data_IF_197137713027
#
_entry.id   IF_197137713027
#
_cell.length_a   1.000
_cell.length_b   1.000
_cell.length_c   1.000
_cell.angle_alpha   90.00
_cell.angle_beta   90.00
_cell.angle_gamma   90.00
#
_symmetry.space_group_name_H-M   'P 1'
#
loop_
_entity.id
_entity.type
_entity.pdbx_description
1 polymer ?
#
# COMPACT_ATOMS: atom_id res chain seq x y z
N UNK A 1 -13.85 1.26 2.75
CA UNK A 1 -13.07 0.64 1.82
C UNK A 1 -13.00 1.11 0.27
N UNK A 2 -12.62 1.78 -0.32
CA UNK A 2 -12.34 1.98 -1.99
C UNK A 2 -12.24 0.85 -2.70
N UNK A 3 -12.78 -0.67 -3.40
CA UNK A 3 -13.31 -1.28 -3.91
C UNK A 3 -11.97 -1.35 -4.71
N UNK A 4 -11.58 -0.35 -5.28
CA UNK A 4 -10.00 -0.07 -6.31
C UNK A 4 -9.23 -0.48 -5.41
N UNK A 5 -8.85 -0.15 -4.32
CA UNK A 5 -7.79 0.26 -3.84
C UNK A 5 -7.70 -1.20 -3.11
N UNK A 6 -7.97 -1.96 -2.91
CA UNK A 6 -8.04 -3.34 -2.08
C UNK A 6 -7.74 -4.33 -3.33
N UNK A 7 -8.70 -3.96 -4.49
CA UNK A 7 -8.28 -4.68 -6.16
C UNK A 7 -6.92 -4.52 -6.67
N UNK A 8 -6.28 -3.03 -6.57
CA UNK A 8 -4.86 -2.94 -7.01
C UNK A 8 -4.00 -3.24 -5.94
N UNK A 9 -3.87 -3.28 -5.08
CA UNK A 9 -3.14 -3.67 -3.84
C UNK A 9 -3.05 -5.48 -4.01
N UNK A 10 -4.12 -5.70 -4.23
CA UNK A 10 -4.20 -7.47 -4.14
C UNK A 10 -3.69 -7.96 -5.49
N UNK A 11 -3.84 -7.13 -6.85
CA UNK A 11 -3.50 -7.71 -7.82
C UNK A 11 -1.34 -7.41 -7.86
N UNK A 12 -1.37 -6.59 -7.32
CA UNK A 12 0.13 -6.25 -6.68
C UNK A 12 0.65 -6.99 -6.15
N UNK A 13 0.28 -7.83 -4.79
CA UNK A 13 0.91 -8.99 -3.75
C UNK A 13 0.39 -10.02 -4.99
N UNK A 14 -0.31 -10.67 -5.66
CA UNK A 14 -0.18 -11.96 -6.59
C UNK A 14 0.93 -11.55 -6.98
N UNK A 15 1.09 -10.50 -8.20
CA UNK A 15 2.11 -10.62 -9.00
C UNK A 15 3.08 -10.72 -8.34
N UNK A 16 3.55 -9.91 -7.42
CA UNK A 16 5.15 -10.10 -6.29
C UNK A 16 5.23 -11.60 -6.41
N UNK A 17 4.57 -12.02 -5.40
CA UNK A 17 4.21 -13.69 -4.94
C UNK A 17 4.53 -14.69 -6.09
N UNK A 18 3.70 -14.40 -7.05
CA UNK A 18 4.44 -15.32 -8.22
C UNK A 18 5.66 -14.95 -9.07
N UNK A 19 6.02 -13.78 -8.86
CA UNK A 19 7.26 -13.96 -9.37
C UNK A 19 8.39 -14.02 -8.33
N UNK A 20 8.39 -13.84 -7.01
CA UNK A 20 9.02 -14.34 -5.94
C UNK A 20 8.85 -16.03 -5.89
N UNK A 21 7.75 -16.75 -5.87
CA UNK A 21 8.04 -18.42 -6.20
C UNK A 21 8.64 -18.68 -7.02
N UNK A 22 8.85 -18.17 -7.95
CA UNK A 22 9.71 -18.24 -9.97
C UNK A 22 11.07 -18.84 -9.25
N UNK A 23 11.55 -17.59 -8.94
CA UNK A 23 12.99 -17.29 -7.97
C UNK A 23 12.97 -18.08 -6.85
N UNK A 24 12.33 -18.57 -5.83
CA UNK A 24 12.39 -19.59 -5.31
C UNK A 24 12.64 -21.00 -5.65
N UNK A 25 11.63 -21.64 -6.94
CA UNK A 25 11.65 -22.24 -7.52
C UNK A 25 13.17 -22.91 -8.19
N UNK A 26 13.57 -22.22 -8.59
CA UNK A 26 15.01 -21.96 -9.31
C UNK A 26 15.82 -21.99 -8.43
N UNK A 27 16.01 -21.24 -7.49
CA UNK A 27 17.14 -21.09 -6.46
C UNK A 27 17.29 -22.82 -5.69
N UNK A 28 15.69 -23.19 -5.19
CA UNK A 28 15.90 -24.54 -5.13
C UNK A 28 16.23 -25.47 -5.48
N UNK A 29 15.72 -25.53 -6.68
CA UNK A 29 16.48 -26.18 -7.67
C UNK A 29 18.12 -26.27 -8.09
N UNK A 30 18.57 -24.75 -7.99
CA UNK A 30 20.19 -24.94 -7.70
C UNK A 30 20.61 -25.38 -6.63
N UNK A 31 19.83 -25.13 -5.48
CA UNK A 31 20.61 -25.52 -3.96
C UNK A 31 20.24 -27.23 -4.09
N UNK A 32 19.46 -27.45 -4.41
CA UNK A 32 19.53 -28.73 -4.70
C UNK A 32 20.56 -29.43 -5.44
N UNK A 33 21.72 -28.69 -6.23
CA UNK A 33 22.60 -29.36 -7.01
C UNK A 33 24.23 -29.19 -6.69
N UNK A 34 23.78 -27.95 -5.76
CA UNK A 34 25.31 -27.12 -5.75
C UNK A 34 25.20 -27.41 -4.06
N UNK A 35 24.29 -27.23 -3.02
CA UNK A 35 24.53 -27.32 -1.65
C UNK A 35 24.83 -28.37 -1.21
N UNK A 36 25.83 -28.62 -0.43
CA UNK A 36 26.54 -27.43 0.92
C UNK A 36 27.96 -26.73 0.14
N UNK A 37 28.40 -27.82 -0.94
CA UNK A 37 30.00 -27.43 -1.35
C UNK A 37 30.05 -26.57 -2.35
N UNK A 38 29.49 -26.03 -3.22
CA UNK A 38 29.88 -25.15 -4.33
C UNK A 38 29.06 -24.28 -3.68
N UNK A 39 29.54 -22.58 -4.07
CA UNK A 39 29.03 -21.42 -3.84
C UNK A 39 27.56 -21.52 -3.09
N UNK A 40 28.25 -21.67 -1.49
CA UNK A 40 27.20 -21.86 -0.63
C UNK A 40 26.71 -20.68 0.00
N UNK A 41 27.12 -19.39 -0.36
CA UNK A 41 26.79 -18.10 0.82
C UNK A 41 25.67 -17.49 -0.70
N UNK A 42 25.80 -17.87 -1.81
CA UNK A 42 24.80 -17.45 -2.98
C UNK A 42 23.50 -18.11 -2.99
N UNK A 43 23.44 -19.55 -2.88
CA UNK A 43 22.35 -20.31 -2.64
C UNK A 43 21.74 -20.23 -1.44
N UNK A 44 21.91 -20.08 -0.28
CA UNK A 44 21.55 -19.84 0.87
C UNK A 44 20.68 -18.78 0.79
N UNK A 45 21.45 -17.25 0.46
CA UNK A 45 20.78 -16.21 0.21
C UNK A 45 19.60 -15.63 -0.72
N UNK A 46 20.34 -16.75 -1.50
CA UNK A 46 18.37 -16.90 -2.84
C UNK A 46 17.29 -17.60 -2.32
N UNK A 47 17.30 -18.29 -1.24
CA UNK A 47 16.54 -19.14 -0.73
C UNK A 47 15.87 -18.25 0.25
N UNK A 48 16.44 -17.27 1.19
CA UNK A 48 15.70 -16.46 1.75
C UNK A 48 15.27 -15.45 1.70
N UNK A 49 15.78 -15.01 0.70
CA UNK A 49 14.88 -13.29 0.73
C UNK A 49 13.78 -13.56 -0.53
N UNK A 50 13.37 -14.77 -0.99
CA UNK A 50 12.06 -15.36 -1.09
C UNK A 50 11.19 -15.29 -0.40
N UNK A 51 11.85 -16.49 0.13
CA UNK A 51 11.03 -17.29 1.49
C UNK A 51 10.66 -15.78 2.37
N UNK A 52 11.16 -15.09 2.57
CA UNK A 52 11.37 -13.91 3.63
C UNK A 52 9.97 -13.01 3.03
N UNK A 53 10.20 -12.66 1.30
CA UNK A 53 9.05 -12.20 0.62
C UNK A 53 7.85 -12.85 0.65
N UNK A 54 7.23 -14.27 1.12
CA UNK A 54 6.27 -14.80 1.00
C UNK A 54 6.14 -14.76 1.98
N UNK A 55 6.55 -14.75 3.23
CA UNK A 55 6.12 -14.96 4.71
C UNK A 55 5.83 -13.21 4.99
N UNK A 56 6.73 -12.34 4.54
CA UNK A 56 6.05 -10.71 5.48
C UNK A 56 4.86 -10.58 4.10
N UNK A 57 4.88 -10.83 2.57
CA UNK A 57 3.20 -10.50 2.23
C UNK A 57 1.96 -11.29 2.74
N UNK A 58 1.92 -12.74 3.26
CA UNK A 58 1.42 -13.15 3.83
C UNK A 58 0.57 -12.27 5.51
N UNK A 59 2.10 -12.08 6.09
CA UNK A 59 1.47 -11.30 7.62
C UNK A 59 1.00 -9.57 6.81
N UNK A 60 1.31 -9.23 5.73
CA UNK A 60 1.08 -8.02 5.57
C UNK A 60 -0.22 -7.93 4.98
N UNK A 61 -1.00 -8.71 4.80
CA UNK A 61 -2.39 -9.06 3.51
C UNK A 61 -3.18 -9.22 4.81
N UNK A 62 -2.66 -9.63 6.46
CA UNK A 62 -3.15 -9.78 7.20
C UNK A 62 -3.68 -8.64 8.22
N UNK A 63 -2.51 -7.32 8.65
CA UNK A 63 -2.77 -6.40 9.35
C UNK A 63 -1.19 -5.73 8.49
N UNK A 64 -2.15 -4.69 8.23
CA UNK A 64 -1.09 -3.88 7.59
C UNK A 64 -1.46 -2.40 7.70
N UNK A 65 -0.32 -1.46 8.41
CA UNK A 65 -0.29 -0.25 8.38
C UNK A 65 0.82 0.57 7.64
N UNK A 66 0.54 1.72 7.11
CA UNK A 66 1.21 2.26 5.94
C UNK A 66 3.04 2.23 6.25
N UNK A 67 2.82 2.37 7.80
CA UNK A 67 4.60 2.55 8.29
C UNK A 67 5.15 1.48 8.62
N UNK A 68 4.51 0.21 8.65
CA UNK A 68 5.19 -0.92 8.67
C UNK A 68 4.98 -1.42 7.58
N UNK A 69 4.52 -1.41 6.37
CA UNK A 69 4.46 -1.44 4.77
C UNK A 69 5.24 -0.79 4.14
N UNK A 70 6.18 0.26 4.83
CA UNK A 70 6.97 1.19 4.22
C UNK A 70 8.08 0.37 4.65
N UNK A 71 8.63 0.07 5.70
CA UNK A 71 9.36 -0.47 6.30
C UNK A 71 9.98 -1.87 5.73
N UNK A 72 9.07 -2.49 5.51
CA UNK A 72 8.74 -3.66 4.89
C UNK A 72 9.40 -3.71 3.63
N UNK A 73 8.48 -3.10 2.45
CA UNK A 73 9.07 -3.08 1.20
C UNK A 73 10.39 -2.58 0.73
N UNK A 74 10.90 -1.36 1.70
CA UNK A 74 12.11 -0.95 1.51
C UNK A 74 13.18 -2.58 2.33
N UNK A 75 13.21 -3.30 2.96
CA UNK A 75 13.95 -4.00 3.25
C UNK A 75 14.29 -5.27 2.50
N UNK A 76 12.74 -5.42 1.87
CA UNK A 76 12.27 -6.58 0.82
C UNK A 76 13.21 -5.67 -0.16
N UNK A 77 12.80 -4.68 -0.77
CA UNK A 77 13.14 -3.85 -1.83
C UNK A 77 15.48 -4.09 -2.31
N UNK A 78 15.63 -3.80 -0.67
CA UNK A 78 17.30 -3.75 -0.51
C UNK A 78 17.47 -5.11 -0.67
N UNK A 79 17.04 -6.13 -0.35
CA UNK A 79 17.04 -7.58 -0.21
C UNK A 79 17.23 -8.19 -1.59
N UNK A 80 16.25 -7.48 -2.71
CA UNK A 80 16.39 -8.07 -4.03
C UNK A 80 17.07 -7.38 -4.96
N UNK A 81 17.31 -5.90 -4.57
CA UNK A 81 18.43 -5.08 -5.03
C UNK A 81 19.67 -6.05 -5.16
N UNK A 82 20.11 -6.62 -3.59
CA UNK A 82 21.47 -6.86 -3.52
C UNK A 82 21.86 -8.73 -4.09
N UNK A 83 20.35 -9.35 -4.48
CA UNK A 83 20.23 -10.29 -4.89
C UNK A 83 20.69 -10.52 -6.81
N UNK A 84 19.87 -9.24 -7.07
CA UNK A 84 19.87 -8.62 -8.64
C UNK A 84 21.81 -8.33 -8.70
N UNK A 85 22.29 -7.78 -7.39
CA UNK A 85 23.49 -6.87 -7.79
C UNK A 85 24.20 -8.40 -7.59
N UNK A 86 24.56 -9.09 -6.45
CA UNK A 86 25.29 -10.56 -6.65
C UNK A 86 25.35 -10.83 -7.41
N UNK A 87 23.59 -11.51 -8.37
CA UNK A 87 23.87 -12.31 -9.57
C UNK A 87 24.57 -11.72 -10.84
N UNK A 88 24.77 -10.30 -11.21
CA UNK A 88 25.46 -10.19 -11.97
C UNK A 88 27.01 -10.34 -11.63
N UNK A 89 27.75 -9.95 -10.16
CA UNK A 89 28.87 -10.44 -10.16
C UNK A 89 29.04 -11.70 -10.04
N UNK A 90 28.39 -12.72 -9.70
CA UNK A 90 28.67 -14.00 -9.79
C UNK A 90 28.75 -14.77 -11.14
N UNK A 91 27.83 -14.19 -12.30
CA UNK A 91 27.85 -14.55 -13.76
C UNK A 91 29.20 -13.96 -14.13
N UNK A 92 29.26 -12.43 -14.44
CA UNK A 92 30.21 -11.42 -14.61
C UNK A 92 29.36 -11.50 -15.98
N UNK A 93 30.45 -10.67 -17.12
CA UNK A 93 30.08 -9.93 -18.24
C UNK A 93 30.00 -11.37 -19.47
N UNK A 94 29.95 -12.38 -19.58
CA UNK A 94 30.03 -13.43 -20.15
C UNK A 94 28.82 -14.16 -20.56
N UNK A 95 28.48 -13.84 -21.78
CA UNK A 95 27.31 -14.51 -22.82
C UNK A 95 27.17 -16.56 -22.44
N UNK A 96 25.34 -16.78 -22.43
CA UNK A 96 25.71 -17.44 -21.64
C UNK A 96 25.86 -18.72 -23.42
N UNK A 97 25.55 -18.39 -24.49
CA UNK A 97 25.92 -19.44 -25.55
C UNK A 97 27.51 -19.75 -25.36
N UNK A 98 28.54 -19.17 -25.52
CA UNK A 98 30.02 -18.80 -25.17
C UNK A 98 30.41 -20.21 -24.49
N UNK A 99 29.14 -20.41 -23.19
CA UNK A 99 29.65 -21.52 -22.54
C UNK A 99 29.23 -23.04 -23.19
N UNK A 100 29.31 -23.00 -24.16
CA UNK A 100 28.59 -24.21 -24.83
C UNK A 100 30.15 -25.46 -24.52
N UNK A 101 29.65 -26.32 -24.05
CA UNK A 101 30.34 -27.64 -23.83
C UNK A 101 31.61 -28.45 -22.45
N UNK A 102 31.31 -26.70 -21.58
CA UNK A 102 31.86 -26.72 -20.46
C UNK A 102 30.62 -26.83 -19.48
N UNK A 103 31.35 -27.93 -18.27
CA UNK A 103 30.73 -28.60 -17.31
C UNK A 103 31.25 -27.69 -15.90
N UNK A 104 30.15 -27.81 -14.87
CA UNK A 104 30.02 -27.15 -13.58
C UNK A 104 29.88 -28.88 -12.81
N UNK A 105 31.11 -28.94 -11.70
CA UNK A 105 30.98 -29.85 -10.92
C UNK A 105 29.60 -29.78 -9.69
N UNK A 106 29.17 -30.87 -9.56
CA UNK A 106 28.19 -31.18 -8.61
C UNK A 106 28.15 -31.71 -7.42
N UNK A 107 27.06 -31.51 -6.27
CA UNK A 107 27.70 -32.34 -5.10
C UNK A 107 27.93 -33.29 -5.08
N UNK A 108 27.36 -33.99 -5.77
CA UNK A 108 27.18 -35.65 -5.89
C UNK A 108 27.88 -36.11 -6.90
N UNK A 109 29.47 -35.59 -7.42
CA UNK A 109 30.16 -35.34 -8.56
C UNK A 109 29.67 -35.77 -9.72
N UNK A 110 28.12 -35.60 -9.71
CA UNK A 110 27.96 -35.19 -11.49
C UNK A 110 28.48 -34.05 -11.68
N UNK A 111 27.71 -33.61 -13.36
CA UNK A 111 28.73 -32.37 -13.87
C UNK A 111 27.38 -32.22 -14.40
N UNK A 112 26.63 -30.93 -14.51
CA UNK A 112 25.78 -29.90 -14.90
C UNK A 112 26.11 -29.12 -15.94
N UNK A 113 25.72 -28.65 -17.23
CA UNK A 113 25.92 -27.93 -18.40
C UNK A 113 26.59 -26.36 -17.49
N UNK A 114 27.16 -25.92 -17.66
CA UNK A 114 27.63 -24.63 -17.30
C UNK A 114 27.23 -23.45 -18.05
N UNK A 115 26.63 -23.40 -19.36
CA UNK A 115 25.34 -23.01 -20.25
C UNK A 115 23.90 -23.18 -19.41
N UNK A 116 23.45 -23.92 -18.92
CA UNK A 116 21.99 -24.07 -18.37
C UNK A 116 22.02 -23.36 -17.32
N UNK A 117 23.05 -23.17 -16.13
CA UNK A 117 23.36 -22.49 -15.08
C UNK A 117 23.28 -21.26 -15.55
N UNK A 118 24.47 -20.62 -15.85
CA UNK A 118 24.17 -19.30 -16.85
C UNK A 118 22.89 -19.06 -17.49
N UNK A 119 21.94 -19.81 -17.78
CA UNK A 119 20.78 -19.43 -18.12
C UNK A 119 19.78 -19.32 -16.93
N UNK A 120 19.72 -19.85 -16.08
CA UNK A 120 19.45 -20.30 -14.63
C UNK A 120 19.51 -18.52 -14.09
N UNK A 121 20.83 -18.54 -13.55
CA UNK A 121 20.99 -17.37 -12.92
C UNK A 121 20.50 -16.08 -13.98
N UNK A 122 20.84 -15.83 -14.86
CA UNK A 122 20.13 -14.37 -15.91
C UNK A 122 18.88 -14.42 -15.29
N UNK A 123 18.56 -15.30 -15.82
CA UNK A 123 16.97 -15.42 -14.76
C UNK A 123 16.75 -14.86 -13.38
N UNK A 124 17.10 -15.60 -12.31
CA UNK A 124 17.36 -15.07 -11.04
C UNK A 124 17.68 -13.44 -11.12
N UNK A 125 18.40 -13.13 -12.13
CA UNK A 125 18.89 -11.57 -12.29
C UNK A 125 17.33 -10.85 -12.74
N UNK A 126 17.10 -11.29 -14.27
CA UNK A 126 16.65 -10.39 -14.36
C UNK A 126 15.11 -10.16 -13.51
N UNK A 127 14.90 -11.19 -12.83
CA UNK A 127 13.36 -11.14 -12.05
C UNK A 127 13.70 -10.95 -10.48
N UNK A 128 14.93 -10.81 -10.17
CA UNK A 128 15.56 -9.88 -9.26
C UNK A 128 15.06 -8.47 -9.58
N UNK A 129 15.37 -7.75 -9.97
CA UNK A 129 15.51 -6.37 -10.85
C UNK A 129 14.18 -6.14 -10.61
N UNK A 130 12.94 -7.22 -11.71
CA UNK A 130 11.89 -6.41 -11.98
C UNK A 130 11.13 -6.55 -10.32
N UNK A 131 11.34 -7.52 -9.43
CA UNK A 131 10.81 -6.90 -8.67
C UNK A 131 11.35 -5.96 -7.63
N UNK A 132 12.64 -5.59 -7.91
CA UNK A 132 12.83 -4.37 -6.74
C UNK A 132 12.50 -3.00 -6.98
N UNK A 133 12.25 -3.27 -8.73
CA UNK A 133 11.43 -2.16 -9.63
C UNK A 133 10.08 -2.00 -8.83
N UNK A 134 9.55 -3.26 -9.03
CA UNK A 134 8.22 -3.03 -8.05
C UNK A 134 7.78 -2.26 -6.77
N UNK A 135 8.68 -3.46 -6.10
CA UNK A 135 9.13 -3.28 -4.55
C UNK A 135 9.43 -0.89 -4.49
N UNK A 136 10.67 -0.58 -5.50
CA UNK A 136 10.49 1.01 -5.21
C UNK A 136 9.33 1.44 -5.92
N UNK A 137 8.42 1.68 -6.74
CA UNK A 137 7.02 1.88 -7.44
C UNK A 137 6.08 1.48 -5.85
N UNK A 138 5.99 1.22 -5.83
CA UNK A 138 4.81 0.76 -4.66
C UNK A 138 5.44 1.57 -3.07
N UNK A 139 6.30 1.44 -3.02
CA UNK A 139 7.01 2.19 -1.54
C UNK A 139 6.66 3.48 -2.01
N UNK A 140 7.34 3.94 -3.43
CA UNK A 140 6.93 5.56 -3.99
C UNK A 140 5.29 5.59 -3.95
N UNK A 141 4.37 4.91 -4.11
CA UNK A 141 2.98 5.25 -3.72
C UNK A 141 2.58 4.93 -3.03
N UNK A 142 2.78 4.40 -1.64
CA UNK A 142 2.64 4.34 -0.68
C UNK A 142 3.24 5.55 0.06
N UNK A 143 4.44 5.85 0.12
CA UNK A 143 4.74 7.20 -0.08
C UNK A 143 4.02 8.28 0.19
N UNK A 144 3.77 8.43 -1.21
CA UNK A 144 3.19 10.00 -1.76
C UNK A 144 1.28 10.11 -1.49
N UNK A 145 1.11 8.88 -1.11
CA UNK A 145 -0.68 8.61 -0.94
C UNK A 145 -0.69 9.16 0.54
N UNK A 146 0.28 8.47 1.13
CA UNK A 146 0.00 8.73 3.17
C UNK A 146 0.30 10.30 3.13
N UNK A 147 1.35 10.72 2.30
CA UNK A 147 1.78 12.08 2.42
C UNK A 147 1.00 12.83 2.03
N UNK A 148 -0.05 12.93 1.21
CA UNK A 148 -1.46 13.20 0.62
C UNK A 148 -2.16 13.29 1.69
N UNK A 149 -2.68 12.21 2.61
CA UNK A 149 -3.33 11.70 3.32
C UNK A 149 -3.33 13.14 4.75
N UNK A 150 -2.62 12.91 5.01
CA UNK A 150 -1.63 13.56 5.98
C UNK A 150 -2.22 15.53 6.04
N UNK A 151 -1.74 15.77 4.50
CA UNK A 151 -2.08 17.35 4.63
C UNK A 151 -3.65 17.41 4.31
N UNK A 152 -4.42 16.76 3.74
CA UNK A 152 -5.87 16.42 4.33
C UNK A 152 -6.55 16.66 5.20
N UNK A 153 -5.56 16.41 6.80
CA UNK A 153 -5.80 16.53 7.92
C UNK A 153 -6.02 15.59 8.80
N UNK A 154 -5.41 14.28 8.08
CA UNK A 154 -5.26 13.15 8.84
C UNK A 154 -3.87 13.06 9.70
N UNK A 155 -3.81 13.51 11.17
CA UNK A 155 -2.60 13.63 11.36
C UNK A 155 -1.43 12.30 11.74
N UNK A 156 -3.05 10.76 12.14
CA UNK A 156 -2.24 9.75 12.29
C UNK A 156 -2.44 8.81 10.86
N UNK A 157 -2.56 9.13 9.93
CA UNK A 157 -2.31 8.28 8.44
C UNK A 157 -1.52 7.34 8.34
N UNK A 158 0.07 7.61 9.43
CA UNK A 158 0.76 6.79 9.05
C UNK A 158 0.87 5.45 10.30
N UNK A 159 -0.24 5.50 11.37
CA UNK A 159 -0.28 4.61 12.07
C UNK A 159 -1.48 4.06 11.65
N UNK A 160 -2.23 4.51 11.53
CA UNK A 160 -3.99 4.08 11.26
C UNK A 160 -3.85 2.80 9.96
N UNK A 161 -4.71 1.76 10.25
CA UNK A 161 -4.68 0.53 9.24
C UNK A 161 -5.17 1.32 8.02
N UNK A 162 -4.40 0.53 6.98
CA UNK A 162 -4.20 0.53 5.12
C UNK A 162 -6.20 1.09 5.02
N UNK A 163 -6.38 0.27 5.23
CA UNK A 163 -8.18 0.24 4.73
C UNK A 163 -9.11 1.27 5.33
N UNK A 164 -8.67 1.94 6.63
CA UNK A 164 -9.53 2.88 6.78
C UNK A 164 -9.18 4.46 6.59
N UNK A 165 -7.77 4.49 5.72
CA UNK A 165 -7.40 5.71 4.82
C UNK A 165 -8.44 6.53 4.05
N UNK A 166 -8.54 7.60 3.35
CA UNK A 166 -9.37 7.90 2.35
C UNK A 166 -8.28 7.63 1.22
N UNK A 167 -7.85 6.91 0.31
CA UNK A 167 -6.72 7.07 -1.16
C UNK A 167 -7.05 7.39 -1.58
N UNK A 168 -8.40 8.11 -1.98
CA UNK A 168 -8.87 8.36 -3.53
C UNK A 168 -9.81 10.29 -2.97
N UNK A 169 -9.62 10.27 -2.21
CA UNK A 169 -10.60 12.06 -1.95
C UNK A 169 -11.95 11.32 -1.42
N UNK A 170 -12.57 10.08 -1.46
CA UNK A 170 -13.74 9.64 -0.88
C UNK A 170 -13.71 10.11 0.86
N UNK A 171 -14.91 10.72 1.02
CA UNK A 171 -15.25 10.51 2.01
C UNK A 171 -15.71 9.24 2.96
N UNK A 172 -14.76 9.61 4.27
CA UNK A 172 -15.52 8.09 4.77
C UNK A 172 -17.02 7.66 4.94
N UNK A 173 -16.95 6.86 3.98
CA UNK A 173 -18.31 6.30 3.75
C UNK A 173 -18.68 5.07 5.01
N UNK A 174 -19.53 4.56 5.64
CA UNK A 174 -19.70 4.02 6.59
C UNK A 174 -20.16 2.80 5.71
N UNK A 175 -19.84 1.13 6.31
CA UNK A 175 -19.58 1.05 7.69
C UNK A 175 -18.63 0.69 8.49
N UNK A 176 -17.61 1.34 7.78
CA UNK A 176 -16.55 0.65 8.35
C UNK A 176 -15.53 1.64 9.44
N UNK A 177 -16.32 3.09 9.33
CA UNK A 177 -15.41 4.32 10.62
C UNK A 177 -15.54 3.34 11.99
N UNK A 178 -14.72 2.34 12.11
CA UNK A 178 -14.37 2.14 13.38
C UNK A 178 -13.43 2.77 14.04
N UNK A 179 -13.70 4.11 14.62
CA UNK A 179 -13.34 4.45 15.67
C UNK A 179 -12.08 5.66 15.31
N UNK A 180 -12.06 7.04 15.03
CA UNK A 180 -11.11 8.14 15.82
C UNK A 180 -11.84 9.57 15.87
N UNK A 181 -12.90 9.87 15.63
CA UNK A 181 -13.88 10.68 16.22
C UNK A 181 -14.38 10.48 17.77
N UNK A 182 -13.61 11.28 18.50
CA UNK A 182 -13.82 11.18 19.77
C UNK A 182 -15.16 11.28 19.86
N UNK A 183 -16.21 10.44 20.90
CA UNK A 183 -17.45 10.65 21.37
C UNK A 183 -17.35 11.17 22.70
N UNK A 184 -17.28 12.56 22.92
CA UNK A 184 -17.17 13.11 24.16
C UNK A 184 -16.95 14.48 24.42
N UNK A 185 -17.60 14.85 23.73
CA UNK A 185 -18.57 16.56 24.73
C UNK A 185 -19.65 16.86 24.00
N UNK A 186 -20.58 16.29 24.35
CA UNK A 186 -22.00 16.56 23.68
C UNK A 186 -22.78 17.01 25.10
N UNK A 187 -22.52 18.39 25.45
CA UNK A 187 -23.49 18.69 26.78
C UNK A 187 -24.63 19.23 26.30
N UNK A 188 -25.33 18.09 26.72
CA UNK A 188 -26.76 18.23 26.44
C UNK A 188 -27.39 20.12 26.70
N UNK A 189 -28.96 19.96 26.06
CA UNK A 189 -29.99 20.53 26.00
C UNK A 189 -31.23 20.07 25.20
N UNK A 190 -32.37 18.89 25.74
CA UNK A 190 -33.13 18.83 25.27
C UNK A 190 -34.79 19.83 25.31
N UNK A 191 -34.80 20.02 23.82
CA UNK A 191 -36.55 20.26 24.00
C UNK A 191 -37.00 20.19 22.81
N UNK A 192 -37.98 20.16 22.24
CA UNK A 192 -38.55 19.68 21.02
C UNK A 192 -39.23 21.04 20.23
N UNK A 193 -39.35 21.16 18.98
CA UNK A 193 -40.18 21.31 18.10
C UNK A 193 -40.35 21.03 16.36
N UNK A 194 -41.85 20.90 15.81
CA UNK A 194 -41.82 21.49 14.70
C UNK A 194 -40.75 21.59 13.33
N UNK A 195 -40.92 20.50 12.58
CA UNK A 195 -39.92 20.39 11.24
C UNK A 195 -40.85 21.36 10.00
N UNK A 196 -39.84 22.74 9.51
CA UNK A 196 -39.93 23.14 8.51
C UNK A 196 -39.07 22.46 7.17
N UNK A 197 -39.76 22.03 6.09
CA UNK A 197 -38.91 21.65 4.71
C UNK A 197 -37.59 22.77 3.88
N UNK A 198 -36.56 22.03 3.90
CA UNK A 198 -35.18 22.62 3.85
C UNK A 198 -35.60 22.98 1.82
N UNK A 199 -35.15 24.13 1.79
CA UNK A 199 -35.06 24.56 0.29
C UNK A 199 -33.62 24.94 -0.12
N UNK A 200 -33.19 23.89 -1.26
CA UNK A 200 -31.92 23.61 -1.55
C UNK A 200 -31.13 24.76 -2.02
N UNK A 201 -30.21 25.06 -1.73
CA UNK A 201 -29.33 26.61 -1.67
C UNK A 201 -27.99 25.89 -3.28
N UNK A 202 -28.09 26.26 -3.69
CA UNK A 202 -26.70 26.20 -5.06
C UNK A 202 -25.64 26.24 -4.89
N UNK A 203 -24.54 25.31 -5.12
CA UNK A 203 -23.23 25.73 -4.68
C UNK A 203 -22.38 26.35 -5.80
N UNK A 204 -21.68 27.55 -5.15
CA UNK A 204 -20.91 28.07 -6.06
C UNK A 204 -19.66 28.43 -5.83
N UNK A 205 -18.83 27.50 -6.47
CA UNK A 205 -16.83 27.41 -6.06
C UNK A 205 -16.65 27.13 -4.93
N UNK A 206 -16.97 25.67 -4.49
CA UNK A 206 -16.00 25.18 -3.47
C UNK A 206 -16.24 25.52 -1.63
N UNK A 207 -16.96 26.85 -1.51
CA UNK A 207 -18.08 27.42 -0.28
C UNK A 207 -18.68 27.21 -0.08
N UNK A 208 -19.64 27.13 0.82
CA UNK A 208 -20.72 27.00 1.09
C UNK A 208 -21.15 28.94 1.38
N UNK A 209 -21.33 29.31 0.20
CA UNK A 209 -21.41 30.60 0.52
C UNK A 209 -23.34 31.14 1.06
N UNK A 210 -23.55 31.35 2.11
CA UNK A 210 -24.94 31.55 2.85
C UNK A 210 -25.13 33.21 2.60
N UNK A 211 -25.99 33.64 1.88
CA UNK A 211 -26.49 34.58 1.47
C UNK A 211 -27.28 34.75 3.11
N UNK A 212 -27.16 35.09 4.11
CA UNK A 212 -28.17 35.53 5.49
C UNK A 212 -29.28 36.72 4.86
N UNK A 213 -30.29 36.50 4.97
CA UNK A 213 -31.42 37.85 4.52
C UNK A 213 -31.43 38.60 5.87
N UNK A 214 -31.19 39.63 5.83
CA UNK A 214 -31.24 41.24 7.53
C UNK A 214 -32.59 40.69 8.21
N UNK A 215 -31.93 40.12 9.43
CA UNK A 215 -32.91 40.02 10.44
C UNK A 215 -33.57 38.40 10.63
N UNK A 216 -32.47 37.36 10.08
CA UNK A 216 -32.48 36.02 9.92
C UNK A 216 -31.22 35.83 10.90
N UNK A 217 -31.36 34.49 11.67
CA UNK A 217 -30.14 33.81 12.57
C UNK A 217 -29.98 32.60 11.61
N UNK A 218 -28.72 32.47 11.16
CA UNK A 218 -28.38 31.39 10.29
C UNK A 218 -27.99 29.94 10.78
N UNK A 219 -28.88 29.08 11.25
CA UNK A 219 -28.48 28.10 12.18
C UNK A 219 -28.00 26.41 10.56
N UNK A 220 -26.77 26.42 11.11
CA UNK A 220 -26.06 25.20 9.80
C UNK A 220 -26.08 24.00 10.92
N UNK A 221 -26.91 23.31 10.55
CA UNK A 221 -27.25 21.81 10.88
C UNK A 221 -26.19 21.13 9.89
N UNK A 222 -25.78 20.04 10.42
CA UNK A 222 -24.50 19.10 9.76
C UNK A 222 -25.84 17.82 9.61
N UNK A 223 -25.41 17.94 8.02
CA UNK A 223 -26.51 17.44 7.44
C UNK A 223 -26.26 15.76 7.99
N UNK A 224 -27.36 14.64 7.25
CA UNK A 224 -27.23 13.66 7.43
C UNK A 224 -26.51 12.82 7.07
N UNK A 225 -25.36 12.08 7.91
CA UNK A 225 -24.35 11.27 7.16
C UNK A 225 -23.75 11.04 5.54
N UNK A 226 -22.83 12.29 5.31
CA UNK A 226 -22.51 12.36 3.66
C UNK A 226 -23.21 13.29 3.12
N UNK A 227 -24.49 13.95 3.23
CA UNK A 227 -24.65 14.94 2.48
C UNK A 227 -24.97 16.19 2.45
N UNK A 228 -25.01 16.99 1.74
CA UNK A 228 -24.21 18.48 2.56
C UNK A 228 -24.99 19.01 3.44
N UNK A 229 -24.40 20.01 4.17
CA UNK A 229 -25.17 20.82 5.62
C UNK A 229 -26.32 21.35 5.33
N UNK A 230 -27.52 20.87 5.88
CA UNK A 230 -28.50 21.59 5.80
C UNK A 230 -28.79 22.80 6.51
N UNK A 231 -28.52 24.06 5.65
CA UNK A 231 -28.57 25.59 6.27
C UNK A 231 -30.32 26.11 6.20
N UNK A 232 -30.61 26.60 7.64
CA UNK A 232 -32.06 26.86 7.66
C UNK A 232 -31.68 28.08 8.34
N UNK A 233 -32.54 29.20 7.89
CA UNK A 233 -32.60 30.68 8.18
C UNK A 233 -33.88 30.64 9.10
N UNK A 234 -33.46 30.81 10.41
CA UNK A 234 -34.40 30.89 11.01
C UNK A 234 -34.94 32.80 11.51
N UNK A 235 -36.35 33.12 11.66
CA UNK A 235 -36.62 34.99 11.75
C UNK A 235 -36.04 34.83 13.13
N UNK A 236 -34.59 36.10 12.75
CA UNK A 236 -34.54 36.27 14.71
C UNK A 236 -35.56 36.92 15.07
N UNK A 237 -35.71 36.58 16.38
CA UNK A 237 -36.72 37.94 17.52
C UNK A 237 -35.86 38.64 18.07
N UNK A 238 -36.14 40.07 17.43
CA UNK A 238 -35.22 40.90 17.94
C UNK A 238 -36.20 41.66 19.13
N UNK A 239 -35.58 41.10 20.58
CA UNK A 239 -36.51 41.38 21.67
C UNK A 239 -36.19 42.84 22.00
N UNK A 240 -36.61 44.05 21.29
CA UNK A 240 -36.36 45.41 21.78
C UNK A 240 -37.53 45.53 23.36
N UNK A 241 -36.63 45.09 24.37
CA UNK A 241 -36.94 45.54 25.35
C UNK A 241 -36.49 46.44 25.82
N UNK A 242 -37.34 47.95 26.15
CA UNK A 242 -36.82 49.18 26.45
C UNK A 242 -36.21 48.98 28.17
#
# INVERSE_FOLDING_TARGET
MTQLFKEMRLYGFIAILLLSATVLGIAAYLGSIFLPNIQHDFGIFSLIVPSLTILVFLITVSWSSPRTEAIAFFILGASWLAMGAWSTDTIGWIQCDALGGVTRPTKNGGTISASSWCYEMKVIEAFSWMIFCLFAIYLWVLIALTSRARVLGHPYAWAEPIFELPWFGEFPGWPYSGGAFAPGQQTGFSTGAYMPVPYMTPMINGGYVVQQAPGHSVIVQPGAPGGPPAVTQVPGAVSTTP
#
